data_IF_964441203345
#
_entry.id   IF_964441203345
#
_cell.length_a   1.000
_cell.length_b   1.000
_cell.length_c   1.000
_cell.angle_alpha   90.00
_cell.angle_beta   90.00
_cell.angle_gamma   90.00
#
_symmetry.space_group_name_H-M   'P 1'
#
loop_
_entity.id
_entity.type
_entity.pdbx_description
1 polymer ?
#
# COMPACT_ATOMS: atom_id res chain seq x y z
N UNK A 1 20.62 5.95 18.55
CA UNK A 1 20.12 5.72 16.73
C UNK A 1 19.68 3.96 16.73
N UNK A 2 19.87 3.04 17.38
CA UNK A 2 18.62 2.23 17.00
C UNK A 2 17.78 1.99 17.32
N UNK A 3 17.31 2.71 18.32
CA UNK A 3 16.24 2.54 18.84
C UNK A 3 14.66 3.06 17.95
N UNK A 4 15.22 4.62 17.78
CA UNK A 4 14.52 5.45 16.46
C UNK A 4 14.27 4.17 15.35
N UNK A 5 15.10 3.52 14.92
CA UNK A 5 14.78 2.68 13.63
C UNK A 5 14.20 1.16 14.15
N UNK A 6 13.96 1.12 14.81
CA UNK A 6 13.73 -0.16 15.81
C UNK A 6 11.50 0.44 15.47
N UNK A 7 11.10 1.93 16.38
CA UNK A 7 10.25 2.55 16.34
C UNK A 7 9.91 2.33 14.72
N UNK A 8 10.57 3.16 14.15
CA UNK A 8 9.39 3.26 12.16
C UNK A 8 9.71 2.20 11.79
N UNK A 9 10.42 0.76 11.92
CA UNK A 9 10.36 -0.74 11.47
C UNK A 9 8.89 -0.98 12.23
N UNK A 10 8.53 -0.83 13.39
CA UNK A 10 7.35 -1.47 13.90
C UNK A 10 6.07 -0.85 13.71
N UNK A 11 6.10 0.83 13.10
CA UNK A 11 4.87 1.46 12.73
C UNK A 11 4.51 1.02 11.23
N UNK A 12 6.19 0.56 10.58
CA UNK A 12 6.00 0.19 9.18
C UNK A 12 5.31 -1.51 9.19
N UNK A 13 5.32 -2.43 10.25
CA UNK A 13 4.63 -3.23 9.69
C UNK A 13 2.90 -3.27 10.57
N UNK A 14 2.88 -2.21 11.92
CA UNK A 14 1.40 -1.96 12.42
C UNK A 14 0.49 -1.34 10.93
N UNK A 15 1.40 -0.15 9.99
CA UNK A 15 0.90 0.14 8.97
C UNK A 15 0.26 -0.88 7.80
N UNK A 16 1.46 -1.54 7.71
CA UNK A 16 0.62 -3.45 6.58
C UNK A 16 -0.33 -3.60 7.43
N UNK A 17 -0.33 -4.05 8.52
CA UNK A 17 -1.29 -4.89 9.15
C UNK A 17 -2.65 -4.24 9.22
N UNK A 18 -2.78 -2.78 9.39
CA UNK A 18 -3.84 -2.29 9.58
C UNK A 18 -4.30 -2.13 7.49
N UNK A 19 -3.64 -1.89 7.28
CA UNK A 19 -3.97 -1.45 5.47
C UNK A 19 -4.37 -2.75 4.96
N UNK A 20 -4.23 -3.94 5.31
CA UNK A 20 -4.76 -5.52 5.61
C UNK A 20 -6.47 -5.52 6.17
N UNK A 21 -6.07 -5.15 7.41
CA UNK A 21 -7.34 -4.97 8.25
C UNK A 21 -8.59 -4.29 7.41
N UNK A 22 -8.43 -2.82 7.07
CA UNK A 22 -8.89 -2.03 6.39
C UNK A 22 -9.35 -2.75 4.77
N UNK A 23 -8.58 -3.27 4.04
CA UNK A 23 -8.81 -3.97 3.16
C UNK A 23 -9.87 -4.98 3.37
N UNK A 24 -9.52 -5.83 3.97
CA UNK A 24 -10.81 -7.04 4.28
C UNK A 24 -12.04 -6.30 4.84
N UNK A 25 -11.88 -5.68 5.76
CA UNK A 25 -12.98 -5.04 6.31
C UNK A 25 -14.28 -4.22 5.57
N UNK A 26 -13.28 -3.89 4.04
CA UNK A 26 -14.14 -3.19 3.44
C UNK A 26 -14.80 -4.06 2.40
N UNK A 27 -13.81 -5.20 2.02
CA UNK A 27 -14.86 -6.10 0.91
C UNK A 27 -15.63 -6.95 1.69
N UNK A 28 -15.27 -7.08 2.85
CA UNK A 28 -16.14 -8.02 3.99
C UNK A 28 -18.17 -7.29 3.87
N UNK A 29 -17.56 -6.05 3.81
CA UNK A 29 -18.68 -4.89 3.74
C UNK A 29 -19.75 -4.49 2.46
N UNK A 30 -19.08 -4.77 1.65
CA UNK A 30 -19.33 -4.28 -0.11
C UNK A 30 -19.90 -6.16 -0.86
N UNK A 31 -19.61 -6.86 0.14
CA UNK A 31 -19.78 -8.59 -0.68
C UNK A 31 -20.40 -8.95 0.02
N UNK A 32 -20.92 -8.59 1.64
CA UNK A 32 -21.58 -9.06 2.82
C UNK A 32 -21.24 -10.73 2.39
N UNK A 33 -19.98 -10.40 2.94
CA UNK A 33 -19.04 -11.78 3.58
C UNK A 33 -19.79 -12.00 5.47
N UNK A 34 -20.18 -10.93 6.00
CA UNK A 34 -21.12 -11.15 6.98
C UNK A 34 -22.00 -10.58 7.58
N UNK A 35 -22.84 -11.03 7.99
CA UNK A 35 -24.47 -10.90 8.42
C UNK A 35 -24.98 -9.49 9.30
N UNK A 36 -23.30 -9.09 9.73
CA UNK A 36 -23.30 -7.81 10.22
C UNK A 36 -22.37 -6.28 9.71
N UNK A 37 -23.44 -6.44 8.33
CA UNK A 37 -22.44 -4.90 7.28
C UNK A 37 -21.66 -3.89 8.39
N UNK A 38 -22.91 -3.27 9.82
CA UNK A 38 -22.62 -2.00 9.82
C UNK A 38 -21.50 -2.27 10.91
N UNK A 39 -20.78 -3.08 11.57
CA UNK A 39 -19.76 -3.53 12.50
C UNK A 39 -18.50 -3.23 11.53
N UNK A 40 -19.08 -3.83 10.20
CA UNK A 40 -17.62 -3.81 9.61
C UNK A 40 -16.89 -2.45 8.82
N UNK A 41 -18.31 -1.88 8.20
CA UNK A 41 -18.40 0.08 8.49
C UNK A 41 -17.20 0.73 9.52
N UNK A 42 -17.53 0.30 10.84
CA UNK A 42 -16.87 0.48 11.65
C UNK A 42 -15.65 0.37 11.96
N UNK A 43 -15.20 -1.38 11.45
CA UNK A 43 -14.20 -1.67 11.76
C UNK A 43 -13.30 -1.17 10.29
N UNK A 44 -13.65 -1.00 9.53
CA UNK A 44 -13.32 -0.43 8.19
C UNK A 44 -12.31 1.28 8.24
N UNK A 45 -13.77 2.27 9.51
CA UNK A 45 -13.58 3.43 9.49
C UNK A 45 -12.05 3.74 10.77
N UNK A 46 -12.27 2.43 11.87
CA UNK A 46 -11.25 2.79 13.00
C UNK A 46 -9.97 2.37 12.27
N UNK A 47 -10.02 1.20 10.87
CA UNK A 47 -8.68 1.08 10.65
C UNK A 47 -8.44 2.04 9.76
N UNK A 48 -9.13 2.89 8.98
CA UNK A 48 -8.70 3.87 8.43
C UNK A 48 -8.04 5.22 8.96
N UNK A 49 -8.56 5.31 10.58
CA UNK A 49 -7.64 6.62 10.46
C UNK A 49 -6.43 6.38 11.52
N UNK A 50 -6.38 4.86 12.05
CA UNK A 50 -5.85 4.28 13.14
C UNK A 50 -4.38 4.39 11.34
N UNK A 51 -4.42 3.74 10.31
CA UNK A 51 -3.82 4.00 9.31
C UNK A 51 -3.07 5.53 8.81
N UNK A 52 -4.26 6.04 8.41
CA UNK A 52 -3.81 7.89 8.37
C UNK A 52 -2.73 8.16 9.29
N UNK A 53 -3.10 8.20 10.59
CA UNK A 53 -2.04 8.07 11.44
C UNK A 53 -0.51 7.65 11.94
N UNK A 54 -0.71 6.41 11.55
CA UNK A 54 0.90 6.09 11.20
C UNK A 54 1.45 6.14 10.30
N UNK A 55 0.63 6.18 9.28
CA UNK A 55 1.02 6.69 7.76
C UNK A 55 1.79 8.14 8.01
N UNK A 56 1.20 9.48 8.57
CA UNK A 56 1.77 10.47 9.06
C UNK A 56 2.24 10.51 9.64
N UNK A 57 2.74 9.81 10.56
CA UNK A 57 4.27 9.44 11.11
C UNK A 57 5.41 9.15 10.49
N UNK A 58 4.71 7.89 9.64
CA UNK A 58 5.81 7.33 8.94
C UNK A 58 6.60 7.94 7.75
N UNK A 59 5.87 9.16 6.98
CA UNK A 59 5.41 10.05 6.00
C UNK A 59 6.68 10.81 6.55
N UNK A 60 6.56 11.88 7.99
CA UNK A 60 7.32 12.19 8.24
C UNK A 60 9.06 11.98 8.72
N UNK A 61 8.71 11.03 9.82
CA UNK A 61 10.04 10.00 9.87
C UNK A 61 11.02 10.34 8.84
N UNK A 62 9.86 9.27 7.90
CA UNK A 62 10.77 9.06 6.50
C UNK A 62 11.42 10.52 5.57
N UNK A 63 10.71 11.13 5.92
CA UNK A 63 11.35 13.13 5.29
C UNK A 63 12.29 13.31 5.99
N UNK A 64 12.26 13.21 7.28
CA UNK A 64 13.35 13.72 8.12
C UNK A 64 14.51 12.51 8.43
N UNK A 65 14.07 11.99 8.22
CA UNK A 65 15.88 10.87 8.46
C UNK A 65 16.01 9.99 7.58
N UNK A 66 15.42 9.92 6.53
CA UNK A 66 15.71 8.47 5.79
C UNK A 66 16.58 9.62 4.19
N UNK A 67 17.71 9.55 4.48
CA UNK A 67 18.41 10.17 3.16
C UNK A 67 18.90 9.14 2.03
N UNK A 68 18.56 9.80 1.42
CA UNK A 68 19.17 8.23 -0.04
C UNK A 68 20.88 8.42 0.19
N UNK A 69 21.35 7.41 0.00
CA UNK A 69 22.76 7.32 0.31
C UNK A 69 23.47 8.10 -0.81
N UNK A 70 24.50 8.43 -0.77
CA UNK A 70 25.27 9.23 -1.66
C UNK A 70 25.85 8.02 -2.74
N UNK A 71 26.22 6.72 -1.90
CA UNK A 71 26.51 5.80 -2.95
C UNK A 71 25.92 4.97 -3.93
N UNK A 72 24.43 4.85 -3.68
CA UNK A 72 23.39 4.78 -4.98
C UNK A 72 23.17 5.40 -5.78
N UNK A 73 23.21 7.04 -4.92
CA UNK A 73 23.28 8.24 -6.51
C UNK A 73 24.58 8.04 -7.12
N UNK A 74 25.84 7.77 -6.76
CA UNK A 74 26.85 7.74 -7.55
C UNK A 74 26.97 6.64 -8.36
N UNK A 75 26.36 5.39 -8.05
CA UNK A 75 26.54 4.18 -8.88
C UNK A 75 24.98 3.44 -9.13
N UNK A 76 24.16 4.05 -9.94
CA UNK A 76 22.69 3.57 -10.28
C UNK A 76 22.96 1.88 -10.74
N UNK A 77 23.57 2.44 -11.99
CA UNK A 77 23.45 0.61 -12.48
C UNK A 77 23.74 -0.59 -11.06
N UNK A 78 24.54 -0.25 -10.32
CA UNK A 78 25.53 -1.24 -9.33
C UNK A 78 23.89 -1.75 -8.54
N UNK A 79 23.39 -0.35 -7.81
CA UNK A 79 22.58 -0.03 -6.74
C UNK A 79 20.88 -0.36 -7.92
N UNK A 80 20.19 -0.67 -8.68
CA UNK A 80 19.52 -0.47 -9.25
C UNK A 80 18.45 -0.95 -8.68
N UNK A 81 18.22 -1.75 -8.38
CA UNK A 81 17.19 -2.85 -7.11
C UNK A 81 16.58 -1.59 -6.09
N UNK A 82 17.93 -1.43 -5.59
CA UNK A 82 17.49 -0.43 -4.18
C UNK A 82 17.16 1.16 -4.62
N UNK A 83 17.37 1.63 -6.00
CA UNK A 83 17.14 2.88 -6.71
C UNK A 83 15.76 2.64 -7.13
N UNK A 84 15.01 1.71 -7.51
CA UNK A 84 13.95 1.53 -7.90
C UNK A 84 12.59 1.22 -6.59
N UNK A 85 13.34 0.55 -5.45
CA UNK A 85 12.58 0.38 -4.23
C UNK A 85 12.51 2.02 -3.41
N UNK A 86 13.72 2.82 -3.65
CA UNK A 86 13.23 3.93 -3.49
C UNK A 86 12.31 4.58 -3.93
N UNK A 87 12.00 4.80 -5.43
CA UNK A 87 10.95 5.39 -6.46
C UNK A 87 9.89 4.95 -6.25
N UNK A 88 9.50 3.58 -5.77
CA UNK A 88 8.31 2.87 -5.32
C UNK A 88 7.49 3.45 -3.84
N UNK A 89 8.89 3.28 -2.95
CA UNK A 89 8.17 4.24 -2.13
C UNK A 89 8.08 5.55 -1.96
N UNK A 90 8.84 6.34 -3.03
CA UNK A 90 8.28 7.87 -2.94
C UNK A 90 6.84 7.77 -3.84
N UNK A 91 6.47 7.15 -4.93
CA UNK A 91 5.32 6.88 -5.60
C UNK A 91 4.38 6.02 -4.75
N UNK A 92 4.15 5.10 -3.57
CA UNK A 92 3.36 4.85 -2.72
C UNK A 92 2.48 5.78 -2.24
N UNK A 93 3.84 6.63 -1.29
CA UNK A 93 3.30 7.93 -0.49
C UNK A 93 2.74 8.77 -1.32
N UNK A 94 2.88 9.12 -2.88
CA UNK A 94 1.91 10.36 -3.26
C UNK A 94 0.70 9.58 -3.15
N UNK A 95 0.87 8.44 -3.92
CA UNK A 95 -0.70 7.29 -4.47
C UNK A 95 -1.31 7.52 -3.06
N UNK A 96 -1.02 7.48 -1.87
CA UNK A 96 -1.82 7.53 -0.56
C UNK A 96 -2.07 8.71 -0.11
N UNK A 97 -1.43 9.49 -0.61
CA UNK A 97 -1.73 11.20 -0.57
C UNK A 97 -3.14 11.51 -1.34
N UNK A 98 -2.95 11.32 -2.45
CA UNK A 98 -3.95 11.12 -3.75
C UNK A 98 -5.01 10.59 -3.13
N UNK A 99 -5.18 9.33 -2.48
CA UNK A 99 -6.36 8.13 -2.03
C UNK A 99 -7.44 8.88 -0.99
N UNK A 100 -6.30 9.65 -0.33
CA UNK A 100 -6.72 10.38 0.62
C UNK A 100 -7.64 11.45 0.47
N UNK A 101 -6.91 12.30 -0.47
CA UNK A 101 -7.75 13.49 -0.96
C UNK A 101 -8.39 13.33 -1.47
N UNK A 102 -8.73 12.24 -2.45
CA UNK A 102 -9.97 11.60 -3.05
C UNK A 102 -10.80 11.30 -2.52
N UNK A 103 -10.94 10.93 -1.05
CA UNK A 103 -11.43 9.95 -0.17
C UNK A 103 -12.03 10.78 0.54
N UNK A 104 -11.38 11.97 0.82
CA UNK A 104 -11.93 13.01 1.42
C UNK A 104 -12.82 13.96 1.16
N UNK A 105 -13.11 13.70 -0.34
CA UNK A 105 -14.31 14.77 -1.43
C UNK A 105 -15.26 13.72 -1.32
N UNK A 106 -15.91 12.50 -0.89
CA UNK A 106 -16.83 11.95 -0.72
C UNK A 106 -17.72 12.62 1.05
N UNK A 107 -17.12 13.61 1.98
CA UNK A 107 -17.63 13.67 3.76
C UNK A 107 -18.64 15.36 3.01
N UNK A 108 -19.71 15.33 3.74
CA UNK A 108 -20.96 16.36 3.04
C UNK A 108 -19.93 17.59 3.12
N UNK A 109 -19.04 18.17 3.63
CA UNK A 109 -18.30 19.33 3.88
C UNK A 109 -17.77 19.42 2.48
N UNK A 110 -17.28 18.71 1.98
CA UNK A 110 -16.40 18.84 0.46
C UNK A 110 -17.56 18.41 -0.82
N UNK A 111 -18.41 17.81 -0.78
CA UNK A 111 -19.20 17.38 -1.58
C UNK A 111 -19.66 18.75 -2.29
N UNK A 112 -19.37 19.04 -3.49
CA UNK A 112 -19.31 20.20 -4.68
C UNK A 112 -18.43 20.36 -4.93
N UNK A 113 -17.30 20.09 -4.60
CA UNK A 113 -16.30 20.47 -5.70
C UNK A 113 -15.84 19.78 -7.29
N UNK A 114 -16.52 18.89 -7.16
CA UNK A 114 -16.62 17.67 -8.35
C UNK A 114 -17.87 16.85 -8.44
N UNK A 115 -18.00 16.07 -9.89
CA UNK A 115 -18.94 15.35 -9.73
C UNK A 115 -18.82 14.07 -9.25
N UNK A 116 -19.78 13.22 -8.65
CA UNK A 116 -19.15 11.89 -7.80
C UNK A 116 -19.00 11.14 -8.68
N UNK A 117 -19.47 10.96 -9.95
CA UNK A 117 -18.77 9.65 -10.73
C UNK A 117 -17.29 10.15 -11.34
N UNK A 118 -16.72 11.17 -11.28
CA UNK A 118 -15.48 11.66 -11.63
C UNK A 118 -14.75 11.41 -10.33
N UNK A 119 -15.28 11.65 -8.69
CA UNK A 119 -14.45 11.32 -7.38
C UNK A 119 -14.32 9.52 -7.55
N UNK A 120 -15.66 9.70 -7.55
CA UNK A 120 -15.13 7.48 -7.38
C UNK A 120 -14.39 6.75 -8.65
N UNK A 121 -14.26 7.24 -9.69
CA UNK A 121 -13.31 7.03 -10.53
C UNK A 121 -11.80 7.00 -10.19
N UNK A 122 -11.80 8.58 -9.65
CA UNK A 122 -10.41 8.72 -9.57
C UNK A 122 -10.10 8.05 -8.62
N UNK A 123 -11.08 8.12 -7.31
CA UNK A 123 -10.40 7.79 -5.85
C UNK A 123 -9.88 5.48 -6.22
N UNK A 124 -10.90 5.28 -6.90
CA UNK A 124 -10.99 3.52 -7.54
C UNK A 124 -9.53 3.76 -8.28
N UNK A 125 -8.69 4.16 -9.31
CA UNK A 125 -7.97 4.46 -10.60
C UNK A 125 -6.64 5.02 -9.38
N UNK A 126 -6.87 5.70 -8.11
CA UNK A 126 -5.66 6.14 -7.13
C UNK A 126 -5.59 4.24 -6.43
N UNK A 127 -6.81 4.18 -6.04
CA UNK A 127 -6.22 3.05 -5.08
C UNK A 127 -5.85 1.44 -5.78
N UNK A 128 -6.15 1.62 -6.76
CA UNK A 128 -5.56 0.37 -7.94
C UNK A 128 -3.82 0.96 -8.15
N UNK A 129 -3.88 2.18 -8.42
CA UNK A 129 -1.82 2.07 -8.23
C UNK A 129 -1.50 1.77 -7.78
N UNK A 130 -2.16 2.41 -6.37
CA UNK A 130 -1.29 2.38 -5.10
C UNK A 130 -0.82 1.28 -4.62
N UNK A 131 -2.06 0.19 -5.12
CA UNK A 131 -1.96 -1.91 -4.52
C UNK A 131 -1.01 -2.00 -5.86
N UNK A 132 -0.54 -1.46 -7.18
CA UNK A 132 0.34 -1.98 -8.02
C UNK A 132 1.60 -1.42 -7.32
N UNK A 133 1.95 -0.61 -6.82
CA UNK A 133 2.99 0.20 -5.99
C UNK A 133 3.19 -1.03 -4.92
N UNK A 134 2.23 -0.88 -4.10
CA UNK A 134 3.00 -2.02 -2.93
C UNK A 134 3.15 -3.12 -3.27
N UNK A 135 2.79 -3.79 -4.49
CA UNK A 135 2.84 -5.40 -4.65
C UNK A 135 4.66 -4.93 -5.15
N UNK A 136 4.89 -4.34 -6.75
CA UNK A 136 5.74 -3.52 -6.65
C UNK A 136 7.48 -3.77 -5.66
N UNK A 137 7.07 -2.97 -4.94
CA UNK A 137 7.53 -2.28 -3.38
C UNK A 137 7.66 -3.96 -2.81
N UNK A 138 6.83 -4.54 -2.54
CA UNK A 138 7.37 -5.48 -1.43
C UNK A 138 7.78 -6.55 -2.19
N UNK A 139 7.68 -7.20 -3.81
CA UNK A 139 8.57 -8.08 -4.52
C UNK A 139 9.91 -7.30 -4.85
N UNK A 140 10.75 -6.30 -5.15
CA UNK A 140 11.59 -5.62 -4.91
C UNK A 140 12.63 -5.84 -3.69
N UNK A 141 11.77 -5.53 -2.45
CA UNK A 141 12.46 -5.89 -1.17
C UNK A 141 12.64 -7.58 -0.79
N UNK A 142 11.54 -8.22 -1.00
CA UNK A 142 11.72 -9.59 -1.33
C UNK A 142 13.05 -10.03 -1.81
N UNK A 143 13.29 -9.70 -3.21
CA UNK A 143 14.24 -9.80 -3.94
C UNK A 143 15.82 -9.67 -3.25
N UNK A 144 15.73 -8.63 -2.74
CA UNK A 144 16.67 -7.53 -1.81
C UNK A 144 17.10 -8.59 -0.63
N UNK A 145 15.97 -8.89 -0.56
CA UNK A 145 16.39 -9.83 0.95
C UNK A 145 17.20 -10.74 0.56
N UNK A 146 16.37 -11.93 -0.74
CA UNK A 146 17.23 -12.83 -1.17
C UNK A 146 18.25 -13.47 -1.72
N UNK A 147 18.16 -12.04 -2.30
CA UNK A 147 19.82 -11.87 -2.72
C UNK A 147 21.33 -11.31 -1.90
N UNK A 148 21.01 -10.91 -0.58
CA UNK A 148 21.61 -10.75 0.41
C UNK A 148 21.82 -12.54 1.16
N UNK A 149 20.41 -13.55 1.13
CA UNK A 149 20.59 -14.53 1.78
C UNK A 149 21.47 -15.66 0.73
N UNK A 150 22.14 -15.10 -0.43
CA UNK A 150 22.44 -16.03 -1.37
C UNK A 150 21.44 -17.17 -1.80
N UNK A 151 20.74 -16.94 -1.97
CA UNK A 151 19.38 -17.74 -2.52
C UNK A 151 19.17 -17.45 -4.11
N UNK A 152 18.90 -18.96 -4.70
CA UNK A 152 19.28 -18.58 -5.75
C UNK A 152 18.29 -18.12 -7.01
N UNK A 153 18.88 -16.82 -8.13
CA UNK A 153 18.14 -16.10 -8.20
C UNK A 153 17.50 -16.59 -9.03
N UNK A 154 16.52 -18.25 -9.48
CA UNK A 154 15.68 -18.56 -10.45
C UNK A 154 15.01 -18.44 -9.71
N UNK A 155 14.88 -19.36 -8.62
CA UNK A 155 14.06 -19.85 -7.23
C UNK A 155 13.61 -18.60 -7.01
N UNK A 156 14.06 -17.56 -6.78
CA UNK A 156 13.59 -15.63 -6.48
C UNK A 156 12.63 -15.53 -7.32
N UNK A 157 12.90 -15.55 -8.84
CA UNK A 157 12.12 -15.13 -9.41
C UNK A 157 11.02 -15.87 -10.06
N UNK A 158 10.83 -17.23 -9.91
CA UNK A 158 9.91 -17.88 -9.82
C UNK A 158 8.86 -17.45 -8.94
N UNK A 159 9.24 -17.68 -7.74
CA UNK A 159 8.60 -17.33 -6.75
C UNK A 159 7.66 -15.97 -6.05
N UNK A 160 8.36 -15.07 -7.38
CA UNK A 160 8.10 -13.92 -7.07
C UNK A 160 7.03 -13.79 -8.66
N UNK A 161 7.04 -14.35 -9.37
CA UNK A 161 6.25 -14.45 -10.47
C UNK A 161 5.01 -15.11 -10.15
N UNK A 162 5.06 -16.47 -9.41
CA UNK A 162 3.66 -17.18 -8.68
C UNK A 162 3.10 -16.52 -7.85
N UNK A 163 3.45 -15.52 -6.56
CA UNK A 163 2.82 -14.84 -5.98
C UNK A 163 2.13 -13.76 -6.43
N UNK A 164 3.03 -12.90 -7.18
CA UNK A 164 2.63 -11.85 -8.45
C UNK A 164 1.41 -12.28 -9.06
N UNK A 165 1.41 -13.37 -9.71
CA UNK A 165 0.31 -14.01 -10.30
C UNK A 165 -0.79 -14.63 -9.66
N UNK A 166 -1.01 -14.71 -8.58
CA UNK A 166 -1.68 -15.02 -7.40
C UNK A 166 -2.71 -13.78 -7.31
N UNK A 167 -1.69 -13.02 -6.59
CA UNK A 167 -2.35 -12.01 -6.21
C UNK A 167 -2.89 -11.07 -7.18
N UNK A 168 -2.70 -10.99 -8.41
CA UNK A 168 -3.46 -10.45 -9.65
C UNK A 168 -4.56 -10.94 -9.96
N UNK A 169 -4.96 -12.46 -9.93
CA UNK A 169 -5.65 -13.35 -10.38
C UNK A 169 -6.82 -13.34 -8.98
N UNK A 170 -6.21 -13.22 -7.72
CA UNK A 170 -7.35 -13.17 -6.79
C UNK A 170 -7.83 -11.77 -6.57
N UNK A 171 -7.27 -10.30 -7.16
CA UNK A 171 -7.53 -9.09 -7.42
C UNK A 171 -8.30 -9.23 -8.55
N UNK A 172 -8.28 -9.70 -9.27
CA UNK A 172 -9.49 -9.94 -10.46
C UNK A 172 -11.12 -10.51 -10.06
N UNK A 173 -10.66 -11.75 -9.60
CA UNK A 173 -11.26 -12.37 -8.92
C UNK A 173 -12.38 -11.53 -7.68
N UNK A 174 -11.85 -10.64 -6.79
CA UNK A 174 -12.63 -9.86 -6.04
C UNK A 174 -13.27 -8.83 -6.74
N UNK A 175 -13.49 -7.98 -8.04
CA UNK A 175 -13.72 -7.36 -9.23
C UNK A 175 -14.71 -7.72 -9.96
N UNK A 176 -14.21 -8.97 -10.23
CA UNK A 176 -15.34 -9.80 -11.22
C UNK A 176 -16.41 -9.99 -10.73
N UNK A 177 -16.19 -10.54 -9.36
CA UNK A 177 -17.86 -11.20 -8.50
C UNK A 177 -18.77 -9.54 -8.29
N UNK A 178 -19.93 -9.88 -8.33
CA UNK A 178 -20.79 -8.92 -8.00
C UNK A 178 -21.00 -9.00 -6.70
N UNK A 179 -21.17 -7.46 -6.06
CA UNK A 179 -21.37 -7.29 -4.82
C UNK A 179 -22.38 -8.24 -4.59
N UNK A 180 -22.60 -8.70 -3.73
CA UNK A 180 -24.34 -9.27 -2.78
C UNK A 180 -24.88 -8.08 -2.95
N UNK A 181 -26.32 -8.59 -2.94
CA UNK A 181 -27.35 -7.79 -2.86
C UNK A 181 -27.90 -7.63 -1.79
#
# INVERSE_FOLDING_TARGET
MKFRVTIHRIVAWWLAAFAFMRIFAGYAHTRDWAENSERWINIHIIFKWAMFLLLLFHITYTFLYTRMSKTIVKQPKKHWLRLLQHITKCLILAFVLLTLISGFSYYNWTRGALPEWLLEKIHTTFDIGLMLLILAHVLLGFKLMLKRKKINVVWVNIFLIVVGMGLLAFYIYLEATPPAH
#
